data_IF_171240031377
#
_entry.id   IF_171240031377
#
_cell.length_a   1.000
_cell.length_b   1.000
_cell.length_c   1.000
_cell.angle_alpha   90.00
_cell.angle_beta   90.00
_cell.angle_gamma   90.00
#
_symmetry.space_group_name_H-M   'P 1'
#
loop_
_entity.id
_entity.type
_entity.pdbx_description
1 polymer ?
#
# COMPACT_ATOMS: atom_id res chain seq x y z
N UNK A 1 13.69 11.60 -10.34
CA UNK A 1 13.07 12.60 -8.98
C UNK A 1 14.16 13.65 -8.53
N UNK A 2 14.22 14.77 -8.21
CA UNK A 2 15.12 15.62 -7.28
C UNK A 2 14.88 15.33 -5.91
N UNK A 3 16.19 15.28 -5.20
CA UNK A 3 16.61 15.16 -4.04
C UNK A 3 15.71 16.65 -3.37
N UNK A 4 15.50 17.41 -4.06
CA UNK A 4 15.33 18.91 -3.26
C UNK A 4 14.13 19.24 -2.73
N UNK A 5 14.61 19.26 -1.47
CA UNK A 5 12.97 19.51 -0.91
C UNK A 5 12.47 20.93 -0.83
N UNK A 6 13.65 21.79 -1.12
CA UNK A 6 12.98 23.81 -1.21
C UNK A 6 12.17 23.80 -2.37
N UNK A 7 12.54 22.61 -3.69
CA UNK A 7 11.44 23.24 -4.83
C UNK A 7 9.96 22.95 -4.03
N UNK A 8 9.82 22.18 -3.24
CA UNK A 8 8.14 21.78 -2.83
C UNK A 8 7.40 23.19 -2.82
N UNK A 9 8.43 24.30 -1.95
CA UNK A 9 7.48 25.28 -1.25
C UNK A 9 6.93 26.06 -2.66
N UNK A 10 8.33 26.64 -4.07
CA UNK A 10 7.62 26.71 -5.11
C UNK A 10 6.63 25.92 -5.89
N UNK A 11 6.42 24.33 -5.66
CA UNK A 11 5.75 24.29 -6.59
C UNK A 11 3.98 23.77 -6.00
N UNK A 12 4.10 24.41 -4.15
CA UNK A 12 2.85 25.02 -3.87
C UNK A 12 2.53 26.36 -3.78
N UNK A 13 3.32 26.74 -4.15
CA UNK A 13 3.15 28.81 -4.34
C UNK A 13 2.31 29.05 -6.18
N UNK A 14 2.92 27.94 -6.86
CA UNK A 14 2.51 27.83 -8.32
C UNK A 14 0.85 27.52 -8.43
N UNK A 15 0.96 26.34 -7.80
CA UNK A 15 -0.10 25.65 -7.44
C UNK A 15 -1.91 25.98 -6.89
N UNK A 16 -1.37 27.02 -6.34
CA UNK A 16 -2.42 26.83 -4.91
C UNK A 16 -3.50 27.60 -5.54
N UNK A 17 -4.06 28.01 -7.00
CA UNK A 17 -5.12 28.28 -7.26
C UNK A 17 -5.37 27.33 -8.51
N UNK A 18 -4.47 26.50 -9.06
CA UNK A 18 -5.52 25.24 -10.22
C UNK A 18 -6.17 24.86 -9.42
N UNK A 19 -6.80 24.04 -10.72
CA UNK A 19 -7.49 23.15 -9.94
C UNK A 19 -7.46 21.87 -9.22
N UNK A 20 -5.61 21.62 -8.84
CA UNK A 20 -5.06 20.73 -8.01
C UNK A 20 -5.16 21.39 -6.95
N UNK A 21 -5.77 22.47 -6.65
CA UNK A 21 -5.63 23.09 -4.97
C UNK A 21 -6.07 22.13 -4.20
N UNK A 22 -6.74 21.40 -4.61
CA UNK A 22 -7.45 19.91 -3.27
C UNK A 22 -5.98 19.42 -2.89
N UNK A 23 -5.07 18.96 -3.91
CA UNK A 23 -3.70 18.21 -3.62
C UNK A 23 -2.58 18.94 -2.74
N UNK A 24 -2.96 20.18 -3.45
CA UNK A 24 -1.80 21.02 -2.75
C UNK A 24 -2.39 21.72 -1.24
N UNK A 25 -3.74 21.56 -0.77
CA UNK A 25 -3.72 21.49 0.63
C UNK A 25 -3.73 20.42 1.33
N UNK A 26 -3.77 19.07 0.74
CA UNK A 26 -3.15 17.88 1.66
C UNK A 26 -1.79 18.08 1.85
N UNK A 27 -0.93 18.64 0.93
CA UNK A 27 0.50 18.37 0.92
C UNK A 27 0.95 19.48 1.66
N UNK A 28 0.14 20.50 2.13
CA UNK A 28 0.21 21.58 3.27
C UNK A 28 -0.03 21.29 4.44
N UNK A 29 -0.91 20.31 4.55
CA UNK A 29 -1.72 19.51 6.08
C UNK A 29 -0.48 18.88 6.82
N UNK A 30 0.75 18.04 5.83
CA UNK A 30 1.50 17.19 5.92
C UNK A 30 3.10 17.55 5.59
N UNK A 31 2.92 19.19 5.66
CA UNK A 31 4.17 19.37 5.04
C UNK A 31 5.65 18.55 5.64
N UNK A 32 5.67 18.82 6.80
CA UNK A 32 7.03 17.94 7.29
C UNK A 32 7.64 16.05 7.03
N UNK A 33 6.39 15.41 7.20
CA UNK A 33 6.60 14.24 6.44
C UNK A 33 7.16 14.10 5.24
N UNK A 34 6.43 15.68 3.87
CA UNK A 34 6.72 15.26 3.02
C UNK A 34 8.07 15.82 2.74
N UNK A 35 8.27 17.10 3.33
CA UNK A 35 9.65 17.17 3.11
C UNK A 35 10.77 16.19 3.51
N UNK A 36 10.96 15.28 4.68
CA UNK A 36 10.98 14.87 4.95
C UNK A 36 11.25 13.35 3.98
N UNK A 37 10.33 12.95 3.22
CA UNK A 37 10.38 11.83 2.73
C UNK A 37 10.96 12.07 1.51
N UNK A 38 11.35 13.53 0.45
CA UNK A 38 11.95 13.97 -0.55
C UNK A 38 13.52 13.34 -1.00
N UNK A 39 14.57 13.12 0.47
CA UNK A 39 15.82 12.61 0.18
C UNK A 39 16.13 10.99 -0.18
N UNK A 40 15.13 10.47 0.93
CA UNK A 40 14.70 8.98 0.27
C UNK A 40 14.06 8.49 -1.18
N UNK A 41 15.60 7.50 -0.77
CA UNK A 41 15.64 6.63 -2.39
C UNK A 41 14.15 5.22 -1.84
N UNK A 42 14.00 5.28 -1.32
CA UNK A 42 12.38 4.46 -0.96
C UNK A 42 11.32 4.39 -1.53
N UNK A 43 11.41 3.57 -2.21
CA UNK A 43 10.23 2.90 -3.54
C UNK A 43 9.05 3.06 -2.60
N UNK A 44 7.86 2.87 -3.21
CA UNK A 44 6.40 2.74 -2.92
C UNK A 44 6.42 1.03 -3.12
N UNK A 45 6.96 0.33 -4.71
CA UNK A 45 6.61 -0.46 -5.04
C UNK A 45 6.46 -1.87 -4.56
N UNK A 46 6.99 -1.79 -2.98
CA UNK A 46 6.82 -3.10 -2.88
C UNK A 46 5.36 -2.59 -2.00
N UNK A 47 4.74 -1.89 -1.44
CA UNK A 47 3.52 -1.98 -0.03
C UNK A 47 2.86 -2.04 -2.02
N UNK A 48 2.74 -1.25 -3.23
CA UNK A 48 1.82 -1.05 -4.25
C UNK A 48 1.83 -2.27 -4.94
N UNK A 49 2.81 -3.51 -4.56
CA UNK A 49 2.88 -4.48 -5.51
C UNK A 49 1.66 -5.22 -4.64
N UNK A 50 1.83 -5.67 -3.31
CA UNK A 50 1.09 -6.03 -2.13
C UNK A 50 -0.37 -5.59 -2.15
N UNK A 51 -0.77 -4.22 -2.36
CA UNK A 51 -2.36 -3.65 -2.56
C UNK A 51 -2.32 -4.44 -4.18
N UNK A 52 -2.08 -4.15 -4.78
CA UNK A 52 -2.33 -4.84 -6.21
C UNK A 52 -2.91 -6.61 -6.35
N UNK A 53 -2.16 -7.60 -5.54
CA UNK A 53 -2.14 -8.23 -5.09
C UNK A 53 -3.41 -8.39 -4.68
N UNK A 54 -3.55 -8.21 -2.89
CA UNK A 54 -5.01 -8.08 -2.35
C UNK A 54 -6.24 -7.63 -3.31
N UNK A 55 -6.13 -6.33 -4.01
CA UNK A 55 -7.20 -6.38 -4.88
C UNK A 55 -7.47 -7.17 -5.59
N UNK A 56 -6.71 -7.96 -6.33
CA UNK A 56 -6.86 -9.10 -7.37
C UNK A 56 -7.73 -10.61 -6.39
N UNK A 57 -6.99 -10.89 -5.59
CA UNK A 57 -7.50 -11.47 -4.83
C UNK A 57 -8.87 -12.05 -3.90
N UNK A 58 -9.30 -10.31 -3.55
CA UNK A 58 -10.71 -9.81 -3.25
C UNK A 58 -11.15 -9.62 -4.65
N UNK A 59 -11.33 -9.69 -5.56
CA UNK A 59 -11.98 -9.64 -6.81
C UNK A 59 -12.43 -10.87 -6.98
N UNK A 60 -11.70 -12.01 -7.15
CA UNK A 60 -11.74 -13.33 -7.25
C UNK A 60 -12.59 -14.05 -6.32
N UNK A 61 -12.52 -13.64 -4.78
CA UNK A 61 -13.32 -13.84 -4.06
C UNK A 61 -14.43 -13.70 -3.15
N UNK A 62 -14.46 -11.98 -3.05
CA UNK A 62 -15.02 -11.65 -1.98
C UNK A 62 -16.92 -11.88 -2.51
N UNK A 63 -16.83 -12.06 -3.33
CA UNK A 63 -18.75 -12.46 -3.91
C UNK A 63 -19.00 -13.72 -4.22
N UNK A 64 -17.67 -15.09 -4.19
CA UNK A 64 -17.84 -16.22 -4.32
C UNK A 64 -17.84 -17.39 -3.21
N UNK A 65 -17.17 -16.71 -2.27
CA UNK A 65 -16.57 -17.49 -1.12
C UNK A 65 -16.82 -17.18 0.50
N UNK A 66 -17.27 -15.83 0.23
CA UNK A 66 -17.88 -15.36 1.48
C UNK A 66 -16.15 -14.82 2.18
N UNK A 67 -16.30 -13.87 3.22
CA UNK A 67 -15.53 -13.34 3.95
C UNK A 67 -14.18 -14.06 4.19
N UNK A 68 -14.74 -15.20 5.07
CA UNK A 68 -13.90 -16.33 5.55
C UNK A 68 -12.81 -16.55 4.66
N UNK A 69 -13.52 -17.50 3.63
CA UNK A 69 -12.07 -17.80 2.52
C UNK A 69 -11.50 -16.98 2.08
N UNK A 70 -11.68 -15.69 1.43
CA UNK A 70 -11.13 -14.47 1.59
C UNK A 70 -9.71 -13.85 2.73
N UNK A 71 -10.18 -14.08 3.52
CA UNK A 71 -9.07 -14.11 4.43
C UNK A 71 -8.30 -15.25 4.51
N UNK A 72 -8.46 -16.81 4.93
CA UNK A 72 -7.34 -17.81 4.42
C UNK A 72 -6.53 -18.11 3.30
N UNK A 73 -7.48 -17.50 2.38
CA UNK A 73 -6.55 -17.41 0.57
C UNK A 73 -5.37 -16.27 1.06
N UNK A 74 -6.15 -14.95 1.60
CA UNK A 74 -5.02 -13.86 1.51
C UNK A 74 -3.86 -14.11 2.48
N UNK A 75 -4.32 -15.01 3.69
CA UNK A 75 -3.24 -15.10 4.59
C UNK A 75 -2.23 -16.35 3.72
N UNK A 76 -2.94 -17.49 3.52
CA UNK A 76 -1.80 -18.09 2.72
C UNK A 76 -0.92 -17.11 1.74
N UNK A 77 -1.43 -16.70 0.22
CA UNK A 77 -0.94 -16.12 -0.31
C UNK A 77 0.10 -14.80 0.22
N UNK A 78 0.11 -14.76 0.81
CA UNK A 78 0.97 -13.57 1.89
C UNK A 78 1.99 -14.08 2.32
N UNK A 79 1.57 -15.65 3.39
CA UNK A 79 2.67 -15.98 4.47
C UNK A 79 3.14 -16.89 3.45
N UNK A 80 2.79 -17.38 2.41
CA UNK A 80 4.33 -18.24 1.26
C UNK A 80 5.40 -17.64 1.23
N UNK A 81 5.62 -16.30 1.45
CA UNK A 81 7.02 -15.40 1.03
C UNK A 81 7.29 -15.34 2.43
N UNK A 82 7.16 -15.82 3.57
CA UNK A 82 7.76 -15.60 4.68
C UNK A 82 8.98 -16.91 4.60
N UNK A 83 10.09 -16.76 5.17
CA UNK A 83 10.83 -18.09 5.06
C UNK A 83 10.57 -19.08 6.36
N UNK A 84 10.27 -20.47 5.60
CA UNK A 84 9.97 -21.16 6.72
C UNK A 84 8.50 -21.44 6.82
N UNK A 85 7.51 -21.17 6.06
CA UNK A 85 6.31 -21.28 5.69
C UNK A 85 5.92 -22.89 5.13
N UNK A 86 5.76 -23.88 5.74
CA UNK A 86 5.42 -24.71 4.90
C UNK A 86 3.31 -25.18 4.76
N UNK A 87 3.41 -25.59 3.38
CA UNK A 87 1.68 -25.88 2.85
C UNK A 87 1.15 -26.77 3.87
N UNK A 88 1.88 -27.77 4.62
CA UNK A 88 1.27 -28.38 5.62
C UNK A 88 0.29 -27.62 6.96
N UNK A 89 1.40 -26.47 7.40
CA UNK A 89 1.03 -25.58 8.47
C UNK A 89 -0.79 -25.40 8.03
N UNK A 90 -1.05 -25.03 6.77
CA UNK A 90 -2.64 -24.34 6.50
C UNK A 90 -3.54 -25.26 6.79
N UNK A 91 -3.08 -26.89 6.73
CA UNK A 91 -4.44 -28.15 6.68
C UNK A 91 -4.09 -27.89 8.66
N UNK A 92 -3.45 -27.75 8.92
CA UNK A 92 -3.81 -28.05 11.17
C UNK A 92 -4.55 -26.70 11.16
N UNK A 93 -4.76 -25.57 10.49
CA UNK A 93 -5.72 -24.76 10.80
C UNK A 93 -7.25 -24.70 10.55
N UNK A 94 -7.25 -25.93 9.39
CA UNK A 94 -8.67 -26.20 9.32
C UNK A 94 -9.39 -27.18 10.29
N UNK A 95 -8.50 -27.60 10.83
CA UNK A 95 -8.91 -28.90 11.56
C UNK A 95 -9.44 -28.70 13.59
N UNK A 96 -8.94 -27.05 13.72
CA UNK A 96 -9.31 -26.16 14.62
C UNK A 96 -10.48 -25.29 14.44
N UNK A 97 -10.65 -25.35 13.50
CA UNK A 97 -12.46 -24.42 13.33
C UNK A 97 -13.53 -25.28 12.74
#
# INVERSE_FOLDING_TARGET
MGKAPEKLDEFIKTYKLSPIKGFINGIKKDIAPVKNAIPHTESSGFIEGNNNKFKLLKRILYGRANLFNLFKKCYTAFQLKLKGFRIQNLMEMDELT
#
